data_IF_260879974833
#
_entry.id   IF_260879974833
#
_cell.length_a   1.000
_cell.length_b   1.000
_cell.length_c   1.000
_cell.angle_alpha   90.00
_cell.angle_beta   90.00
_cell.angle_gamma   90.00
#
_symmetry.space_group_name_H-M   'P 1'
#
loop_
_entity.id
_entity.type
_entity.pdbx_description
1 polymer ?
#
# COMPACT_ATOMS: atom_id res chain seq x y z
N UNK A 1 -13.95 -7.08 10.04
CA UNK A 1 -14.18 -5.81 10.99
C UNK A 1 -13.79 -4.45 10.38
N UNK A 2 -14.05 -3.17 10.33
CA UNK A 2 -13.60 -2.19 9.79
C UNK A 2 -12.90 -1.52 10.63
N UNK A 3 -11.35 -1.90 11.37
CA UNK A 3 -10.29 -1.29 11.80
C UNK A 3 -10.07 0.28 11.86
N UNK A 4 -10.47 1.15 11.05
CA UNK A 4 -9.98 2.63 10.82
C UNK A 4 -11.30 3.49 10.22
N UNK A 5 -11.83 4.65 10.15
CA UNK A 5 -12.73 5.43 9.97
C UNK A 5 -12.11 5.67 8.55
N UNK A 6 -10.68 6.55 8.24
CA UNK A 6 -10.55 7.08 7.44
C UNK A 6 -9.28 6.73 6.52
N UNK A 7 -8.48 6.61 7.38
CA UNK A 7 -6.80 6.30 7.30
C UNK A 7 -6.28 5.32 6.90
N UNK A 8 -6.93 4.32 6.89
CA UNK A 8 -6.50 3.07 5.90
C UNK A 8 -5.42 2.31 6.21
N UNK A 9 -4.20 2.09 5.13
CA UNK A 9 -3.09 1.62 5.23
C UNK A 9 -2.31 2.51 6.01
N UNK A 10 -2.44 3.77 5.98
CA UNK A 10 -1.33 4.71 6.82
C UNK A 10 -1.33 4.84 8.45
N UNK A 11 -2.56 4.16 8.40
CA UNK A 11 -2.58 3.72 9.92
C UNK A 11 -1.17 3.79 10.72
N UNK A 12 -0.15 3.04 9.91
CA UNK A 12 0.52 2.54 10.22
C UNK A 12 1.74 4.03 11.25
N UNK A 13 1.16 5.00 10.61
CA UNK A 13 2.28 6.04 10.60
C UNK A 13 1.74 6.63 12.32
N UNK A 14 0.02 6.19 12.60
CA UNK A 14 0.01 7.04 13.39
C UNK A 14 -0.24 9.00 13.52
N UNK A 15 -0.08 9.48 14.56
CA UNK A 15 -0.57 10.87 14.68
C UNK A 15 1.02 11.25 14.03
N UNK A 16 1.96 10.77 13.75
CA UNK A 16 2.99 10.99 12.88
C UNK A 16 3.36 11.89 11.76
N UNK A 17 4.32 12.51 11.43
CA UNK A 17 4.24 13.42 9.83
C UNK A 17 2.99 14.28 9.33
N UNK A 18 1.83 14.22 9.59
CA UNK A 18 0.80 15.39 9.16
C UNK A 18 0.12 14.77 8.51
N UNK A 19 -1.46 15.77 8.06
CA UNK A 19 -2.47 14.77 7.34
C UNK A 19 -2.06 15.02 5.90
N UNK A 20 -1.65 15.78 5.52
CA UNK A 20 -1.15 15.80 3.97
C UNK A 20 -0.49 14.90 3.72
N UNK A 21 0.58 15.05 3.93
CA UNK A 21 1.91 13.79 3.83
C UNK A 21 1.28 11.97 3.46
N UNK A 22 0.59 12.22 4.88
CA UNK A 22 -0.04 10.96 5.01
C UNK A 22 -1.17 10.53 3.72
N UNK A 23 -1.85 11.62 3.07
CA UNK A 23 -2.84 11.53 2.64
C UNK A 23 -2.16 11.14 0.66
N UNK A 24 -0.51 11.87 0.79
CA UNK A 24 -0.02 11.28 -0.70
C UNK A 24 0.46 9.53 -0.74
N UNK A 25 1.29 9.71 0.65
CA UNK A 25 1.57 8.87 0.98
C UNK A 25 0.40 7.11 0.63
N UNK A 26 -0.98 7.78 1.15
CA UNK A 26 -1.68 6.42 1.02
C UNK A 26 -2.04 6.26 -0.54
N UNK A 27 -2.03 7.24 -1.09
CA UNK A 27 -2.61 6.87 -2.84
C UNK A 27 -1.03 6.10 -3.29
N UNK A 28 0.12 6.21 -3.11
CA UNK A 28 1.42 5.59 -3.55
C UNK A 28 1.61 4.36 -2.89
N UNK A 29 1.25 4.11 -1.85
CA UNK A 29 0.79 3.14 -0.95
C UNK A 29 -0.23 1.87 -1.53
N UNK A 30 -1.29 2.64 -1.62
CA UNK A 30 -2.24 1.49 -2.87
C UNK A 30 -2.52 1.17 -3.82
N UNK A 31 -1.58 2.04 -4.30
CA UNK A 31 -1.28 1.30 -6.02
C UNK A 31 0.05 0.90 -6.17
N UNK A 32 1.00 0.82 -5.02
CA UNK A 32 2.46 -0.17 -4.87
C UNK A 32 1.86 -1.86 -4.48
N UNK A 33 1.17 -1.64 -3.49
CA UNK A 33 0.45 -3.14 -2.95
C UNK A 33 -0.78 -3.74 -3.74
N UNK A 34 -1.36 -3.00 -4.47
CA UNK A 34 -2.28 -3.51 -5.64
C UNK A 34 -1.54 -4.68 -6.48
N UNK A 35 -2.52 -5.82 -6.36
CA UNK A 35 -1.93 -6.97 -7.24
C UNK A 35 -2.85 -6.83 -8.61
N UNK A 36 -1.44 -6.56 -9.48
CA UNK A 36 -1.76 -6.55 -10.94
C UNK A 36 -1.56 -7.84 -11.95
N UNK A 37 -2.58 -8.13 -12.43
CA UNK A 37 -2.46 -9.17 -13.43
C UNK A 37 -1.35 -9.51 -14.19
N UNK A 38 -0.63 -10.25 -15.27
CA UNK A 38 0.60 -9.92 -16.05
C UNK A 38 -0.42 -10.16 -17.36
N UNK A 39 0.09 -9.39 -18.12
CA UNK A 39 -1.02 -9.31 -19.53
C UNK A 39 -0.27 -10.71 -20.58
N UNK A 40 0.95 -10.95 -20.17
CA UNK A 40 1.41 -12.17 -20.75
C UNK A 40 1.12 -14.12 -20.20
N UNK A 41 1.44 -13.37 -19.16
CA UNK A 41 0.96 -15.16 -18.33
C UNK A 41 -0.30 -14.97 -17.42
N UNK A 42 -1.49 -13.81 -16.99
CA UNK A 42 -2.44 -14.32 -16.42
C UNK A 42 -2.68 -14.24 -14.92
N UNK A 43 -1.28 -14.32 -14.64
CA UNK A 43 -0.70 -14.85 -13.50
C UNK A 43 -0.82 -13.45 -12.61
N UNK A 44 -1.46 -13.11 -11.51
CA UNK A 44 -1.75 -11.72 -10.51
C UNK A 44 0.04 -11.67 -9.87
N UNK A 45 0.49 -10.77 -10.39
CA UNK A 45 2.14 -10.98 -9.63
C UNK A 45 1.78 -10.01 -8.18
N UNK A 46 1.76 -10.33 -7.15
CA UNK A 46 1.85 -9.82 -5.76
C UNK A 46 3.43 -9.55 -5.55
N UNK A 47 3.74 -7.75 -6.04
CA UNK A 47 4.90 -7.96 -5.82
C UNK A 47 5.67 -7.47 -4.96
N UNK A 48 5.51 -8.93 -3.70
CA UNK A 48 5.65 -8.69 -2.20
C UNK A 48 7.00 -9.74 -2.31
N UNK A 49 8.05 -9.86 -3.24
CA UNK A 49 9.28 -10.48 -2.97
C UNK A 49 10.20 -10.52 -4.42
N UNK A 50 10.33 -9.08 -4.51
CA UNK A 50 11.74 -9.04 -4.78
C UNK A 50 12.90 -8.57 -3.69
N UNK A 51 12.99 -9.27 -3.51
CA UNK A 51 14.03 -9.04 -2.04
C UNK A 51 14.19 -7.90 -1.29
N UNK A 52 13.97 -6.85 -0.45
CA UNK A 52 14.35 -6.61 0.68
C UNK A 52 14.91 -7.21 1.64
N UNK A 53 16.06 -7.94 1.77
CA UNK A 53 16.67 -8.42 3.06
C UNK A 53 17.12 -7.08 3.62
N UNK A 54 17.17 -7.08 4.79
CA UNK A 54 17.89 -6.37 5.27
C UNK A 54 19.21 -5.56 4.92
#
# INVERSE_FOLDING_TARGET
AKRTKKVGIVGKYGTRYGASLRKMVKKIEISQHAKYTCSFCGKGRSFTSLAMPP
#
